data_IF_181489084624
#
_entry.id   IF_181489084624
#
_cell.length_a   1.000
_cell.length_b   1.000
_cell.length_c   1.000
_cell.angle_alpha   90.00
_cell.angle_beta   90.00
_cell.angle_gamma   90.00
#
_symmetry.space_group_name_H-M   'P 1'
#
loop_
_entity.id
_entity.type
_entity.pdbx_description
1 polymer ?
#
# COMPACT_ATOMS: atom_id res chain seq x y z
N UNK A 1 -15.33 16.71 -18.18
CA UNK A 1 -16.86 16.62 -16.89
C UNK A 1 -15.98 16.13 -15.49
N UNK A 2 -15.43 14.78 -15.64
CA UNK A 2 -15.32 14.65 -14.48
C UNK A 2 -13.23 14.87 -14.66
N UNK A 3 -12.90 14.99 -13.43
CA UNK A 3 -11.08 15.04 -13.42
C UNK A 3 -10.83 14.17 -12.27
N UNK A 4 -9.58 13.49 -12.06
CA UNK A 4 -8.83 12.72 -11.66
C UNK A 4 -7.52 12.84 -11.14
N UNK A 5 -7.26 12.54 -9.56
CA UNK A 5 -5.86 13.48 -8.97
C UNK A 5 -5.31 11.85 -8.46
N UNK A 6 -3.94 11.58 -8.80
CA UNK A 6 -3.32 10.92 -8.42
C UNK A 6 -2.44 11.05 -6.80
N UNK A 7 -2.50 10.46 -6.09
CA UNK A 7 -1.41 11.25 -5.09
C UNK A 7 -0.02 11.49 -5.37
N UNK A 8 0.06 12.99 -5.83
CA UNK A 8 1.61 13.48 -5.88
C UNK A 8 1.85 13.68 -7.45
N UNK A 9 0.87 13.92 -8.39
CA UNK A 9 0.72 14.42 -9.43
C UNK A 9 -0.50 15.72 -9.44
N UNK A 10 -0.35 16.20 -10.97
CA UNK A 10 -1.05 17.32 -11.07
C UNK A 10 -2.97 16.71 -11.23
N UNK A 11 -3.58 17.60 -11.14
CA UNK A 11 -4.98 17.16 -12.11
C UNK A 11 -5.36 17.01 -13.37
N UNK A 12 -5.94 15.74 -13.19
CA UNK A 12 -5.97 15.21 -14.81
C UNK A 12 -7.79 15.42 -15.15
N UNK A 13 -7.86 16.16 -16.12
CA UNK A 13 -9.44 16.21 -16.67
C UNK A 13 -9.74 15.09 -17.59
N UNK A 14 -10.62 14.76 -17.12
CA UNK A 14 -11.86 13.80 -18.42
C UNK A 14 -11.50 14.14 -20.12
N UNK A 15 -11.40 13.11 -20.95
CA UNK A 15 -11.44 13.76 -22.11
C UNK A 15 -12.72 12.46 -22.30
N UNK A 16 -13.46 13.16 -23.18
CA UNK A 16 -14.58 12.33 -23.92
C UNK A 16 -13.95 11.35 -25.14
N UNK A 17 -14.81 10.23 -25.11
CA UNK A 17 -14.26 9.23 -25.89
C UNK A 17 -15.35 9.53 -27.05
N UNK A 18 -14.74 10.17 -28.29
CA UNK A 18 -15.37 10.02 -29.55
C UNK A 18 -16.90 9.13 -29.66
N UNK A 19 -17.78 9.45 -30.60
CA UNK A 19 -18.46 8.44 -30.71
C UNK A 19 -19.50 8.17 -29.76
N UNK A 20 -19.25 8.51 -28.31
CA UNK A 20 -19.87 8.07 -27.08
C UNK A 20 -21.53 9.20 -26.91
N UNK A 21 -21.87 10.21 -27.54
CA UNK A 21 -22.27 11.19 -26.99
C UNK A 21 -22.44 11.55 -25.93
N UNK A 22 -21.18 12.16 -25.26
CA UNK A 22 -20.93 12.33 -24.18
C UNK A 22 -20.89 11.18 -22.86
N UNK A 23 -21.36 10.31 -23.05
CA UNK A 23 -21.51 8.79 -22.25
C UNK A 23 -20.41 8.18 -21.77
N UNK A 24 -19.22 8.11 -22.42
CA UNK A 24 -17.84 7.90 -22.03
C UNK A 24 -17.16 8.89 -22.03
N UNK A 25 -16.16 8.73 -20.85
CA UNK A 25 -15.05 9.38 -20.69
C UNK A 25 -14.00 9.08 -20.21
N UNK A 26 -12.37 8.89 -20.77
CA UNK A 26 -11.35 8.44 -20.28
C UNK A 26 -10.62 9.60 -19.89
N UNK A 27 -9.92 8.68 -18.57
CA UNK A 27 -8.62 10.03 -17.60
C UNK A 27 -7.42 8.98 -17.97
N UNK A 28 -6.26 9.72 -18.60
CA UNK A 28 -5.16 8.57 -18.83
C UNK A 28 -4.31 9.73 -17.82
N UNK A 29 -3.40 8.53 -16.67
CA UNK A 29 -2.67 9.33 -15.54
C UNK A 29 -1.38 8.67 -15.74
N UNK A 30 -0.37 9.37 -16.53
CA UNK A 30 1.23 9.21 -17.31
C UNK A 30 1.61 9.47 -16.21
N UNK A 31 2.88 9.09 -15.64
CA UNK A 31 3.64 9.66 -14.23
C UNK A 31 3.16 9.03 -12.87
N UNK A 32 2.96 7.74 -12.42
CA UNK A 32 3.01 7.60 -10.93
C UNK A 32 4.52 7.37 -10.68
N UNK A 33 4.87 8.11 -9.89
CA UNK A 33 6.48 7.45 -9.27
C UNK A 33 5.95 6.19 -8.74
N UNK A 34 6.93 5.13 -8.66
CA UNK A 34 6.47 3.77 -8.10
C UNK A 34 6.23 3.60 -6.66
N UNK A 35 5.33 4.05 -6.03
CA UNK A 35 4.74 3.81 -4.61
C UNK A 35 4.05 2.37 -4.82
N UNK A 36 4.22 1.31 -3.74
CA UNK A 36 3.40 0.22 -4.05
C UNK A 36 1.92 0.21 -3.22
N UNK A 37 1.38 1.48 -3.31
CA UNK A 37 0.17 2.09 -3.09
C UNK A 37 -0.56 3.60 -3.74
N UNK A 38 -1.22 3.82 -4.25
CA UNK A 38 -1.51 5.25 -4.66
C UNK A 38 -2.59 5.31 -4.83
N UNK A 39 -3.51 6.40 -4.68
CA UNK A 39 -4.68 6.99 -4.08
C UNK A 39 -4.96 7.63 -5.28
N UNK A 40 -6.09 7.22 -5.89
CA UNK A 40 -6.91 8.00 -6.99
C UNK A 40 -7.82 8.43 -6.40
N UNK A 41 -8.43 10.06 -6.37
CA UNK A 41 -9.50 10.93 -6.13
C UNK A 41 -9.83 10.99 -7.35
N UNK A 42 -11.72 10.56 -7.46
CA UNK A 42 -12.03 10.53 -9.17
C UNK A 42 -13.13 11.87 -7.98
N UNK A 43 -13.66 12.89 -9.45
CA UNK A 43 -14.76 13.52 -9.02
C UNK A 43 -15.60 14.22 -10.25
N UNK A 44 -16.67 14.54 -9.84
CA UNK A 44 -17.25 15.92 -10.60
C UNK A 44 -17.02 16.79 -10.54
N UNK A 45 -16.53 17.64 -11.89
CA UNK A 45 -16.58 19.25 -11.70
C UNK A 45 -17.69 19.74 -11.36
N UNK A 46 -17.78 21.18 -10.64
CA UNK A 46 -18.79 21.23 -9.97
C UNK A 46 -19.47 22.73 -10.98
N UNK A 47 -18.81 22.65 -11.78
CA UNK A 47 -19.25 23.92 -12.94
C UNK A 47 -20.37 22.69 -14.20
N UNK A 48 -20.82 21.23 -14.12
CA UNK A 48 -21.58 20.70 -14.78
C UNK A 48 -22.54 20.10 -13.82
N UNK A 49 -23.86 20.10 -14.33
CA UNK A 49 -25.09 19.51 -13.79
C UNK A 49 -25.31 18.00 -14.39
N UNK A 50 -24.71 17.54 -13.04
CA UNK A 50 -24.69 15.82 -13.30
C UNK A 50 -26.22 15.42 -13.31
N UNK A 51 -27.41 14.75 -14.03
CA UNK A 51 -28.78 13.86 -14.25
C UNK A 51 -28.66 12.73 -12.73
N UNK A 52 -29.69 13.12 -11.81
CA UNK A 52 -29.94 12.30 -10.85
C UNK A 52 -30.64 10.92 -11.05
N UNK A 53 -31.35 10.24 -12.47
CA UNK A 53 -31.70 9.55 -12.84
C UNK A 53 -30.28 8.17 -13.46
N UNK A 54 -29.23 8.97 -13.84
CA UNK A 54 -27.91 8.48 -14.26
C UNK A 54 -26.71 8.45 -13.32
N UNK A 55 -26.19 7.43 -13.44
CA UNK A 55 -24.85 7.37 -12.40
C UNK A 55 -23.49 7.18 -13.78
N UNK A 56 -22.34 7.85 -13.00
CA UNK A 56 -21.30 7.39 -14.12
C UNK A 56 -20.48 6.17 -13.22
N UNK A 57 -20.39 4.84 -13.97
CA UNK A 57 -19.72 3.55 -13.34
C UNK A 57 -18.07 4.15 -13.95
N UNK A 58 -17.00 3.35 -12.75
CA UNK A 58 -15.89 3.50 -12.89
C UNK A 58 -15.17 2.33 -13.38
N UNK A 59 -14.42 2.75 -14.81
CA UNK A 59 -13.34 1.45 -14.36
C UNK A 59 -12.03 1.82 -14.42
N UNK A 60 -11.38 0.79 -13.87
CA UNK A 60 -10.04 0.78 -14.39
C UNK A 60 -9.05 -0.13 -14.94
N UNK A 61 -7.83 0.47 -15.82
CA UNK A 61 -6.82 -0.58 -16.59
C UNK A 61 -5.30 -0.30 -16.43
N UNK A 62 -5.04 -1.13 -15.49
CA UNK A 62 -3.55 -0.53 -15.03
C UNK A 62 -2.57 -1.52 -15.83
N UNK A 63 -2.83 -1.95 -16.31
CA UNK A 63 -2.04 -2.38 -17.75
C UNK A 63 -2.70 -2.00 -19.13
N UNK A 64 -1.46 -2.17 -20.64
CA UNK A 64 -2.11 -1.86 -21.87
C UNK A 64 -2.81 -2.97 -22.65
N UNK A 65 -2.41 -4.23 -21.40
CA UNK A 65 -3.25 -5.92 -21.67
C UNK A 65 -4.12 -6.45 -20.76
N UNK A 66 -4.54 -5.83 -20.01
CA UNK A 66 -5.27 -5.93 -19.33
C UNK A 66 -6.50 -5.30 -19.69
N UNK A 67 -7.99 -5.96 -19.02
CA UNK A 67 -9.24 -5.64 -19.28
C UNK A 67 -9.79 -4.60 -18.08
N UNK A 68 -10.63 -3.54 -18.52
CA UNK A 68 -11.30 -2.80 -17.82
C UNK A 68 -11.85 -3.61 -16.81
N UNK A 69 -11.56 -3.47 -15.35
CA UNK A 69 -12.13 -3.49 -14.23
C UNK A 69 -13.30 -2.42 -13.75
N UNK A 70 -14.52 -2.76 -13.40
CA UNK A 70 -15.08 -2.25 -12.77
C UNK A 70 -14.51 -1.60 -11.18
N UNK A 71 -14.67 -0.75 -10.62
CA UNK A 71 -13.99 -0.34 -9.19
C UNK A 71 -15.08 0.64 -8.56
N UNK A 72 -16.09 0.83 -8.96
CA UNK A 72 -17.23 1.79 -8.67
C UNK A 72 -17.84 3.07 -9.35
N UNK A 73 -18.91 3.64 -8.62
CA UNK A 73 -19.69 4.74 -9.20
C UNK A 73 -19.52 5.82 -9.08
N UNK A 74 -20.28 7.26 -9.35
CA UNK A 74 -20.37 8.44 -8.91
C UNK A 74 -21.90 8.66 -9.55
N UNK A 75 -22.46 9.57 -8.51
CA UNK A 75 -24.07 9.98 -8.61
C UNK A 75 -23.65 11.85 -8.39
N UNK A 76 -24.89 11.99 -8.67
CA UNK A 76 -25.28 13.67 -7.92
C UNK A 76 -25.06 13.58 -6.60
N UNK A 77 -25.67 12.76 -5.55
CA UNK A 77 -25.58 12.28 -4.23
C UNK A 77 -23.99 11.93 -3.70
N UNK A 78 -22.92 11.20 -5.00
CA UNK A 78 -21.81 11.18 -4.26
C UNK A 78 -20.88 11.47 -5.79
N UNK A 79 -20.71 12.69 -5.48
CA UNK A 79 -20.26 13.49 -6.85
C UNK A 79 -18.80 13.14 -6.57
N UNK A 80 -18.01 12.62 -5.43
CA UNK A 80 -16.33 12.08 -5.04
C UNK A 80 -15.82 10.71 -4.67
N UNK A 81 -15.37 10.04 -5.25
CA UNK A 81 -14.42 8.43 -4.54
C UNK A 81 -13.50 8.15 -4.51
N UNK A 82 -12.50 7.99 -3.54
CA UNK A 82 -11.26 7.49 -3.78
C UNK A 82 -11.04 5.98 -3.66
N UNK A 83 -10.36 5.67 -4.51
CA UNK A 83 -9.89 4.56 -4.70
C UNK A 83 -8.57 3.86 -4.27
N UNK A 84 -8.66 3.18 -3.72
CA UNK A 84 -7.14 2.34 -3.47
C UNK A 84 -6.58 1.61 -4.49
N UNK A 85 -5.67 2.04 -5.20
CA UNK A 85 -5.02 1.17 -6.27
C UNK A 85 -3.48 0.10 -5.87
N UNK A 86 -3.58 -0.51 -5.18
CA UNK A 86 -2.16 -1.36 -5.25
C UNK A 86 -1.97 -1.86 -6.53
N UNK A 87 -0.32 -1.70 -6.82
CA UNK A 87 0.31 -1.53 -8.38
C UNK A 87 0.83 -2.91 -7.80
N UNK A 88 0.54 -3.57 -8.21
CA UNK A 88 1.48 -5.34 -8.25
C UNK A 88 2.48 -4.68 -8.40
N UNK A 89 3.77 -4.56 -7.27
CA UNK A 89 5.14 -4.55 -7.52
C UNK A 89 5.27 -5.68 -7.78
N UNK A 90 6.19 -6.23 -8.70
CA UNK A 90 6.09 -7.59 -8.98
C UNK A 90 6.98 -7.96 -7.66
N UNK A 91 6.60 -9.10 -7.08
CA UNK A 91 7.19 -10.16 -6.40
C UNK A 91 8.08 -10.93 -7.06
N UNK A 92 9.33 -10.47 -5.87
CA UNK A 92 10.38 -11.55 -6.27
C UNK A 92 9.92 -12.85 -5.71
N UNK A 93 9.71 -13.63 -6.99
CA UNK A 93 9.42 -14.81 -6.42
C UNK A 93 10.42 -15.30 -5.47
N UNK A 94 10.18 -15.40 -4.28
CA UNK A 94 10.23 -16.23 -2.98
C UNK A 94 9.84 -17.40 -3.40
N UNK A 95 10.03 -19.00 -3.80
CA UNK A 95 9.97 -20.20 -3.53
C UNK A 95 10.09 -21.05 -4.95
N UNK A 96 11.05 -21.64 -5.23
CA UNK A 96 10.83 -23.18 -4.69
C UNK A 96 12.00 -24.17 -4.98
N UNK A 97 12.47 -24.65 -3.62
CA UNK A 97 13.62 -25.06 -3.17
C UNK A 97 13.23 -27.30 -4.33
N UNK A 98 14.60 -27.04 -4.30
CA UNK A 98 15.18 -28.16 -4.90
C UNK A 98 17.04 -28.29 -5.27
N UNK A 99 17.45 -28.81 -4.33
CA UNK A 99 18.95 -29.51 -4.48
C UNK A 99 20.40 -29.03 -4.85
N UNK A 100 20.77 -29.61 -4.25
CA UNK A 100 22.25 -29.77 -4.79
C UNK A 100 23.01 -28.20 -4.56
N UNK A 101 24.50 -28.37 -3.53
CA UNK A 101 25.45 -28.12 -3.62
C UNK A 101 26.22 -26.96 -4.82
N UNK A 102 26.79 -25.89 -4.48
CA UNK A 102 27.75 -25.01 -5.45
C UNK A 102 27.21 -23.80 -5.76
N UNK A 103 27.63 -22.89 -5.42
CA UNK A 103 28.87 -22.36 -6.01
C UNK A 103 28.91 -20.59 -5.22
N UNK A 104 30.15 -20.87 -4.81
CA UNK A 104 31.00 -19.46 -4.15
C UNK A 104 31.16 -18.68 -5.21
N UNK A 105 30.46 -17.30 -5.93
CA UNK A 105 30.64 -16.67 -6.99
C UNK A 105 31.88 -15.45 -6.30
N UNK A 106 33.25 -15.69 -6.03
CA UNK A 106 34.07 -14.91 -5.91
C UNK A 106 34.44 -13.71 -7.44
N UNK A 107 34.11 -13.19 -7.76
CA UNK A 107 34.54 -12.74 -8.81
C UNK A 107 35.39 -11.69 -8.69
N UNK A 108 36.72 -11.71 -9.10
CA UNK A 108 37.59 -10.51 -8.95
C UNK A 108 37.61 -9.42 -9.84
N UNK A 109 37.37 -8.25 -9.48
CA UNK A 109 37.75 -6.70 -10.02
C UNK A 109 39.18 -6.66 -10.10
N UNK A 110 39.72 -7.10 -11.16
CA UNK A 110 41.01 -6.31 -11.26
C UNK A 110 40.88 -5.43 -13.13
N UNK A 111 40.79 -3.89 -13.08
CA UNK A 111 40.36 -3.83 -14.12
C UNK A 111 40.55 -2.03 -14.69
N UNK A 112 41.57 -0.75 -14.06
CA UNK A 112 41.46 0.41 -14.50
C UNK A 112 40.99 0.96 -15.17
N UNK A 113 40.29 1.78 -15.30
CA UNK A 113 40.64 3.14 -15.76
C UNK A 113 40.00 3.32 -17.42
N UNK A 114 38.80 4.27 -17.54
CA UNK A 114 38.77 5.59 -18.59
C UNK A 114 37.24 5.36 -18.41
N UNK A 115 36.56 6.66 -18.68
CA UNK A 115 34.84 6.90 -18.94
C UNK A 115 34.82 7.12 -20.69
N UNK A 116 33.59 6.34 -20.87
CA UNK A 116 33.01 7.67 -22.03
C UNK A 116 31.38 7.70 -21.66
N UNK A 117 30.85 8.77 -22.01
CA UNK A 117 29.64 8.86 -21.70
C UNK A 117 28.36 8.61 -23.01
N UNK A 118 27.52 7.71 -22.94
CA UNK A 118 26.56 7.94 -24.07
C UNK A 118 26.29 6.56 -24.75
N UNK A 119 25.61 5.86 -24.27
CA UNK A 119 25.24 4.31 -24.93
C UNK A 119 23.81 3.87 -23.88
N UNK A 120 22.66 4.30 -24.72
CA UNK A 120 21.58 3.88 -24.48
C UNK A 120 21.08 2.50 -24.99
N UNK A 121 21.05 1.27 -24.51
CA UNK A 121 20.15 -0.02 -25.33
C UNK A 121 20.57 -0.75 -24.26
N UNK A 122 18.99 -1.73 -24.04
CA UNK A 122 18.23 -2.56 -23.53
C UNK A 122 18.71 -2.96 -22.05
N UNK A 123 16.90 -2.23 -21.09
CA UNK A 123 15.77 -3.51 -21.84
C UNK A 123 15.66 -3.78 -20.42
N UNK A 124 16.26 -3.34 -18.96
CA UNK A 124 15.46 -3.90 -17.66
C UNK A 124 14.20 -3.91 -17.06
N UNK A 125 13.37 -4.41 -17.88
CA UNK A 125 11.55 -4.51 -17.57
C UNK A 125 11.35 -4.01 -16.19
N UNK A 126 11.25 -2.69 -15.81
CA UNK A 126 11.14 -1.93 -15.02
C UNK A 126 9.79 -1.77 -14.90
N UNK A 127 8.82 -2.57 -13.92
CA UNK A 127 7.53 -2.80 -14.01
C UNK A 127 7.23 -1.59 -13.15
N UNK A 128 7.01 -0.58 -14.03
CA UNK A 128 6.41 1.40 -13.43
C UNK A 128 5.19 0.71 -14.20
N UNK A 129 3.86 1.01 -14.04
CA UNK A 129 3.30 1.09 -14.63
C UNK A 129 3.20 2.92 -15.11
N UNK A 130 3.57 2.74 -16.48
CA UNK A 130 4.05 3.80 -16.93
C UNK A 130 2.31 4.54 -17.52
N UNK A 131 1.38 4.20 -17.55
CA UNK A 131 0.02 4.78 -17.45
C UNK A 131 -1.24 3.71 -17.03
N UNK A 132 -1.74 3.99 -16.47
CA UNK A 132 -3.15 4.02 -15.68
C UNK A 132 -4.51 4.78 -16.21
N UNK A 133 -5.24 3.49 -17.16
CA UNK A 133 -5.89 4.39 -17.71
C UNK A 133 -7.93 4.51 -17.10
N UNK A 134 -8.13 5.26 -16.67
CA UNK A 134 -9.11 5.60 -15.97
C UNK A 134 -10.57 5.62 -16.87
N UNK A 135 -11.20 4.35 -17.54
CA UNK A 135 -12.80 4.67 -18.01
C UNK A 135 -14.07 4.56 -17.59
N UNK A 136 -14.80 5.92 -17.78
CA UNK A 136 -15.98 6.47 -16.55
C UNK A 136 -16.99 6.57 -17.85
N UNK A 137 -17.87 5.62 -17.65
CA UNK A 137 -19.66 5.41 -18.40
C UNK A 137 -20.50 5.52 -17.94
N UNK A 138 -21.56 6.88 -18.10
CA UNK A 138 -22.60 7.58 -17.85
C UNK A 138 -23.68 6.44 -17.88
N UNK A 139 -24.48 5.94 -17.04
CA UNK A 139 -25.39 4.60 -17.39
C UNK A 139 -26.68 5.47 -16.56
N UNK A 140 -27.73 4.67 -17.20
CA UNK A 140 -29.02 5.11 -16.24
C UNK A 140 -28.83 3.99 -14.99
N UNK A 141 -29.49 4.69 -13.84
CA UNK A 141 -29.06 4.43 -12.48
C UNK A 141 -29.31 3.10 -12.26
N UNK A 142 -30.50 2.24 -12.78
CA UNK A 142 -31.40 0.91 -12.83
C UNK A 142 -29.82 0.50 -13.52
N UNK A 143 -29.39 0.30 -14.53
CA UNK A 143 -28.16 -0.80 -15.22
C UNK A 143 -27.51 -0.49 -14.17
N UNK A 144 -26.44 1.10 -14.33
CA UNK A 144 -25.33 0.54 -13.65
C UNK A 144 -25.38 0.27 -12.19
N UNK A 145 -26.21 0.32 -11.23
CA UNK A 145 -26.95 -0.23 -9.96
C UNK A 145 -26.87 -2.34 -10.13
N UNK A 146 -27.41 -2.50 -11.15
CA UNK A 146 -27.29 -3.75 -11.28
C UNK A 146 -25.77 -4.63 -11.76
N UNK A 147 -24.80 -3.59 -12.16
CA UNK A 147 -23.63 -3.92 -12.73
C UNK A 147 -22.65 -3.78 -11.83
N UNK A 148 -23.00 -3.15 -10.22
CA UNK A 148 -22.38 -2.76 -9.34
C UNK A 148 -22.73 -3.98 -8.55
N UNK A 149 -23.92 -4.06 -7.86
CA UNK A 149 -24.29 -5.61 -7.32
C UNK A 149 -23.33 -6.87 -7.39
N UNK A 150 -23.52 -7.25 -8.95
CA UNK A 150 -23.08 -7.88 -9.24
C UNK A 150 -21.22 -8.64 -9.68
N UNK A 151 -20.88 -6.89 -9.45
CA UNK A 151 -19.56 -6.50 -8.97
C UNK A 151 -19.10 -7.27 -7.61
N UNK A 152 -19.72 -6.56 -6.86
CA UNK A 152 -20.02 -6.69 -5.38
C UNK A 152 -20.23 -8.12 -4.97
N UNK A 153 -20.85 -9.17 -5.57
CA UNK A 153 -21.53 -10.22 -5.58
C UNK A 153 -19.92 -11.21 -6.03
N UNK A 154 -19.46 -10.99 -7.01
CA UNK A 154 -18.48 -11.86 -7.68
C UNK A 154 -17.17 -11.55 -6.63
N UNK A 155 -17.04 -9.79 -6.23
CA UNK A 155 -15.82 -9.91 -5.17
C UNK A 155 -15.97 -10.75 -3.81
N UNK A 156 -17.26 -11.03 -3.49
CA UNK A 156 -17.94 -11.28 -2.45
C UNK A 156 -17.63 -13.22 -2.79
N UNK A 157 -18.18 -13.68 -3.66
CA UNK A 157 -17.92 -15.28 -4.15
C UNK A 157 -16.06 -15.43 -4.05
N UNK A 158 -14.85 -14.48 -4.51
CA UNK A 158 -13.73 -14.62 -4.71
C UNK A 158 -13.52 -14.57 -3.44
N UNK A 159 -13.76 -13.80 -2.40
CA UNK A 159 -13.58 -13.87 -0.80
C UNK A 159 -13.60 -15.29 -0.50
N UNK A 160 -14.85 -15.98 -0.87
CA UNK A 160 -15.19 -17.67 -0.12
C UNK A 160 -14.56 -18.86 -0.71
N UNK A 161 -13.53 -18.49 -1.74
CA UNK A 161 -12.37 -19.68 -2.11
C UNK A 161 -11.18 -19.60 -1.24
N UNK A 162 -10.81 -18.67 -0.58
CA UNK A 162 -9.75 -18.76 0.14
C UNK A 162 -10.39 -18.62 1.37
N UNK A 163 -10.38 -19.88 1.81
CA UNK A 163 -10.77 -20.78 3.56
C UNK A 163 -10.24 -19.72 4.68
N UNK A 164 -11.21 -18.96 4.89
CA UNK A 164 -10.61 -18.46 6.79
C UNK A 164 -12.20 -17.64 7.06
N UNK A 165 -13.40 -17.77 7.60
CA UNK A 165 -14.69 -17.60 8.51
C UNK A 165 -13.43 -16.15 9.01
N UNK A 166 -13.42 -15.07 8.45
CA UNK A 166 -13.46 -13.54 8.69
C UNK A 166 -13.91 -12.87 7.91
N UNK A 167 -15.22 -11.78 8.34
CA UNK A 167 -16.15 -11.04 7.42
C UNK A 167 -15.45 -9.34 8.25
N UNK A 168 -14.12 -8.89 8.07
CA UNK A 168 -14.56 -7.34 7.97
C UNK A 168 -13.95 -6.26 6.75
N UNK A 169 -14.56 -6.33 6.02
CA UNK A 169 -14.01 -5.12 5.24
C UNK A 169 -12.90 -3.86 5.38
N UNK A 170 -12.04 -3.75 5.03
CA UNK A 170 -11.04 -2.66 4.73
C UNK A 170 -11.85 -1.20 4.15
N UNK A 171 -12.89 -0.86 5.10
CA UNK A 171 -13.50 0.52 5.41
C UNK A 171 -12.35 1.28 6.06
N UNK A 172 -11.94 2.70 5.75
CA UNK A 172 -10.95 3.77 6.40
C UNK A 172 -11.19 4.07 7.65
N UNK A 173 -11.29 3.41 8.80
CA UNK A 173 -11.75 4.25 9.86
C UNK A 173 -12.02 2.92 11.24
N UNK A 174 -11.58 1.99 10.88
CA UNK A 174 -11.88 1.11 12.06
C UNK A 174 -10.47 0.52 12.75
N UNK A 175 -10.40 1.05 14.13
CA UNK A 175 -9.23 0.54 15.37
C UNK A 175 -9.03 -0.92 14.33
N UNK A 176 -7.90 -2.08 14.18
CA UNK A 176 -7.52 -2.57 13.92
C UNK A 176 -7.68 -3.53 15.85
N UNK A 177 -8.39 -4.40 16.04
CA UNK A 177 -8.56 -5.06 16.87
C UNK A 177 -7.42 -5.81 17.03
N UNK A 178 -6.53 -5.54 17.57
CA UNK A 178 -4.96 -5.86 17.20
C UNK A 178 -4.90 -6.34 18.69
N UNK A 179 -5.01 -7.89 18.93
CA UNK A 179 -5.32 -8.10 20.56
C UNK A 179 -4.17 -9.08 20.69
N UNK A 180 -3.23 -9.27 19.34
CA UNK A 180 -1.86 -9.54 20.18
C UNK A 180 -1.32 -9.26 19.59
N UNK A 181 0.13 -9.25 20.33
CA UNK A 181 1.57 -8.72 20.03
C UNK A 181 1.98 -9.54 18.24
N UNK A 182 1.44 -10.28 18.05
CA UNK A 182 2.42 -11.22 16.62
C UNK A 182 1.50 -10.72 15.62
N UNK A 183 0.09 -10.29 15.98
CA UNK A 183 -0.93 -9.05 14.77
C UNK A 183 -0.26 -7.80 14.83
N UNK A 184 0.20 -7.64 15.48
CA UNK A 184 1.13 -5.93 15.14
C UNK A 184 2.56 -6.23 14.85
N UNK A 185 2.92 -7.42 15.09
CA UNK A 185 4.14 -7.75 14.35
C UNK A 185 4.24 -7.80 12.68
N UNK A 186 2.83 -8.49 12.29
CA UNK A 186 2.41 -8.60 10.81
C UNK A 186 2.31 -7.54 10.33
N UNK A 187 1.29 -6.61 11.08
CA UNK A 187 0.86 -5.37 10.61
C UNK A 187 1.69 -4.29 10.08
N UNK A 188 3.29 -4.33 11.20
CA UNK A 188 3.81 -2.74 11.45
C UNK A 188 5.05 -4.19 12.01
N UNK A 189 5.62 -4.68 10.37
CA UNK A 189 7.29 -5.56 10.61
C UNK A 189 8.20 -4.35 11.28
N UNK A 190 8.29 -3.55 10.28
CA UNK A 190 9.32 -2.52 10.71
C UNK A 190 9.16 -1.61 11.63
N UNK A 191 8.37 -1.14 12.28
CA UNK A 191 7.74 -0.01 13.58
C UNK A 191 8.23 -1.13 14.69
N UNK A 192 7.65 -2.74 14.71
CA UNK A 192 7.66 -3.48 15.70
C UNK A 192 9.19 -3.67 16.11
N UNK A 193 9.89 -4.21 14.72
CA UNK A 193 11.63 -4.41 15.20
C UNK A 193 12.08 -3.13 15.71
N UNK A 194 12.01 -1.75 15.40
CA UNK A 194 12.08 -0.35 16.10
C UNK A 194 12.39 -0.65 17.48
N UNK A 195 10.49 -0.70 17.81
CA UNK A 195 10.21 -0.92 18.84
C UNK A 195 11.05 -1.79 20.13
N UNK A 196 11.25 -2.97 19.77
CA UNK A 196 11.87 -3.79 20.18
C UNK A 196 13.14 -3.95 20.54
N UNK A 197 14.07 -3.28 19.23
CA UNK A 197 15.18 -2.88 19.22
C UNK A 197 15.38 -1.62 20.67
N UNK A 198 14.78 -0.63 20.33
CA UNK A 198 14.37 0.43 21.57
C UNK A 198 14.24 0.14 22.76
N UNK A 199 13.56 -0.75 22.76
CA UNK A 199 13.16 -1.74 24.53
C UNK A 199 14.75 -2.35 24.78
N UNK A 200 15.19 -3.14 24.25
CA UNK A 200 16.39 -3.76 24.41
C UNK A 200 17.64 -2.92 24.56
N UNK A 201 17.77 -1.76 23.79
CA UNK A 201 18.87 -0.54 24.44
C UNK A 201 18.40 -0.01 25.77
N UNK A 202 17.13 0.28 26.24
CA UNK A 202 16.77 0.87 27.56
C UNK A 202 17.62 -0.66 28.38
N UNK A 203 16.99 -1.75 28.05
CA UNK A 203 17.49 -2.72 28.94
C UNK A 203 18.61 -2.53 29.23
N UNK A 204 20.05 -2.64 28.15
CA UNK A 204 20.56 -2.76 28.20
C UNK A 204 21.56 -1.54 29.07
N UNK A 205 21.18 -0.48 28.74
CA UNK A 205 21.77 0.80 29.51
C UNK A 205 21.38 1.11 30.95
N UNK A 206 20.41 0.35 31.36
CA UNK A 206 20.27 0.38 32.92
C UNK A 206 20.98 -1.22 33.40
N UNK A 207 21.25 -2.30 32.84
CA UNK A 207 21.80 -3.26 33.28
C UNK A 207 23.20 -3.30 33.40
N UNK A 208 23.91 -2.50 32.44
CA UNK A 208 25.23 -2.10 32.21
C UNK A 208 25.95 -1.93 33.35
N UNK A 209 25.14 -0.39 34.43
CA UNK A 209 25.17 -0.45 35.65
C UNK A 209 25.31 -1.21 36.80
N UNK A 210 24.74 -2.41 36.49
CA UNK A 210 25.32 -3.53 37.57
C UNK A 210 26.08 -4.63 37.17
N UNK A 211 26.74 -4.37 36.49
CA UNK A 211 27.78 -5.45 36.17
C UNK A 211 28.72 -5.91 37.29
N UNK A 212 28.25 -7.19 37.53
CA UNK A 212 29.81 -7.73 38.53
C UNK A 212 30.70 -7.86 38.12
N UNK A 213 32.02 -7.93 38.93
CA UNK A 213 33.96 -7.96 37.88
C UNK A 213 34.13 -9.17 37.07
N UNK A 214 32.45 -10.22 37.14
CA UNK A 214 32.51 -11.20 36.07
C UNK A 214 31.47 -10.69 35.10
N UNK A 215 31.19 -9.97 34.84
CA UNK A 215 29.82 -9.25 33.66
C UNK A 215 29.01 -9.78 33.92
N UNK A 216 28.24 -10.53 34.77
CA UNK A 216 27.33 -11.18 35.15
C UNK A 216 26.23 -9.63 35.55
N UNK A 217 24.64 -10.03 35.39
CA UNK A 217 23.44 -9.31 35.98
C UNK A 217 22.54 -10.11 36.88
N UNK A 218 22.42 -9.43 37.93
CA UNK A 218 21.78 -10.07 38.88
C UNK A 218 20.26 -10.20 38.67
N UNK A 219 19.73 -11.20 38.91
CA UNK A 219 18.29 -11.18 38.49
C UNK A 219 17.39 -10.51 39.16
N UNK A 220 17.55 -10.15 39.99
CA UNK A 220 16.88 -9.10 40.94
C UNK A 220 16.87 -7.49 40.45
N UNK A 221 18.04 -7.35 39.47
CA UNK A 221 18.59 -5.62 39.36
C UNK A 221 17.68 -5.94 37.69
N UNK A 222 17.43 -6.62 36.71
CA UNK A 222 16.31 -6.94 36.11
C UNK A 222 15.00 -7.40 36.04
N UNK A 223 14.37 -7.85 37.25
CA UNK A 223 13.22 -7.49 38.22
C UNK A 223 12.70 -5.61 38.30
N UNK A 224 13.89 -5.72 39.36
CA UNK A 224 13.50 -3.90 39.35
C UNK A 224 13.71 -3.37 38.70
N UNK A 225 14.31 -3.41 37.35
CA UNK A 225 14.42 -2.61 36.16
C UNK A 225 12.87 -3.10 35.34
N UNK A 226 12.44 -3.79 35.06
CA UNK A 226 11.17 -4.73 34.59
C UNK A 226 9.88 -3.66 35.06
N UNK A 227 9.89 -3.60 36.68
CA UNK A 227 8.89 -3.37 37.47
C UNK A 227 8.69 -1.46 37.04
N UNK A 228 10.17 -0.83 36.52
CA UNK A 228 10.38 0.35 36.09
C UNK A 228 9.67 0.48 34.93
N UNK A 229 10.32 -0.14 34.12
CA UNK A 229 9.62 -0.09 32.73
C UNK A 229 8.29 0.00 32.41
N UNK A 230 7.36 -1.16 33.25
CA UNK A 230 5.74 -1.31 33.10
C UNK A 230 5.43 -0.01 33.54
N UNK A 231 5.36 0.32 34.90
CA UNK A 231 5.55 1.40 35.72
C UNK A 231 5.13 2.37 34.56
N UNK A 232 6.17 2.79 33.86
CA UNK A 232 6.42 4.16 32.92
C UNK A 232 5.69 4.07 31.57
N UNK A 233 6.03 3.05 31.09
CA UNK A 233 5.23 2.49 30.08
C UNK A 233 3.51 2.69 29.80
N UNK A 234 2.78 2.48 31.20
CA UNK A 234 1.78 2.61 31.39
C UNK A 234 0.97 4.06 31.79
N UNK A 235 2.31 4.79 32.51
CA UNK A 235 1.99 6.26 32.56
C UNK A 235 2.10 7.35 31.21
N UNK A 236 3.27 6.31 30.48
CA UNK A 236 3.73 7.52 29.66
C UNK A 236 4.28 6.51 28.59
N UNK A 237 3.46 6.62 27.27
CA UNK A 237 4.61 5.70 25.99
C UNK A 237 5.48 5.92 25.50
N UNK A 238 5.46 7.79 25.42
CA UNK A 238 6.56 8.30 24.59
C UNK A 238 7.95 8.27 24.92
N UNK A 239 8.29 7.88 26.57
CA UNK A 239 9.36 8.06 26.95
C UNK A 239 10.42 7.07 26.08
N UNK A 240 9.97 5.96 25.51
CA UNK A 240 10.46 5.06 24.56
C UNK A 240 10.93 5.62 23.40
N UNK A 241 10.80 7.04 22.97
CA UNK A 241 11.47 7.81 21.71
C UNK A 241 12.34 8.76 22.42
N UNK A 242 12.29 9.11 23.93
CA UNK A 242 13.24 9.78 24.58
C UNK A 242 14.45 9.23 25.10
N UNK A 243 14.60 8.45 25.52
CA UNK A 243 15.87 7.31 26.06
C UNK A 243 16.19 6.44 25.01
N UNK A 244 16.04 6.60 23.67
CA UNK A 244 16.96 6.03 22.81
C UNK A 244 17.50 7.01 21.95
N UNK A 245 17.72 7.94 21.87
CA UNK A 245 17.72 9.35 21.03
C UNK A 245 19.05 9.74 21.49
N UNK A 246 20.45 8.45 21.14
CA UNK A 246 21.53 9.13 20.75
C UNK A 246 21.93 9.60 19.37
#
# INVERSE_FOLDING_TARGET
>A
MFAAIASGNPLQLSVEVPNSNGLQHTIVLSRTKPKLYSHITLFILPNVTFPQDYIATVYFKLSPQEEFKLFGYLSSEKPSAIFKVQIPSSKKDAGDTSDGLGEIDMDVDDGSGAADPFTDTNGSSSNNISELIIGISIEPREQGMMKLEEWKASMNAEAQKNNSLILSRPNLGIIRNITTAGQLAQVYPSLTQELAAKIVQHAYNYLSGFLDAQGNVPIKRFDTWWDKFRNRLANDGTFLDEVTKN
#
